data_IF_619741515760
#
_entry.id   IF_619741515760
#
_cell.length_a   1.000
_cell.length_b   1.000
_cell.length_c   1.000
_cell.angle_alpha   90.00
_cell.angle_beta   90.00
_cell.angle_gamma   90.00
#
_symmetry.space_group_name_H-M   'P 1'
#
loop_
_entity.id
_entity.type
_entity.pdbx_description
1 polymer ?
#
# COMPACT_ATOMS: atom_id res chain seq x y z
N UNK A 1 -7.25 6.57 -16.94
CA UNK A 1 -8.10 6.64 -15.58
C UNK A 1 -9.17 5.37 -15.50
N UNK A 2 -9.44 4.81 -16.67
CA UNK A 2 -10.47 4.16 -16.84
C UNK A 2 -9.97 2.89 -16.33
N UNK A 3 -8.69 2.17 -16.80
CA UNK A 3 -7.97 1.02 -16.83
C UNK A 3 -7.46 1.30 -15.20
N UNK A 4 -7.39 1.90 -14.65
CA UNK A 4 -7.05 2.39 -13.02
C UNK A 4 -7.91 2.04 -12.46
N UNK A 5 -9.34 2.55 -12.48
CA UNK A 5 -10.86 1.86 -12.03
C UNK A 5 -10.61 0.80 -12.29
N UNK A 6 -11.03 0.47 -13.10
CA UNK A 6 -11.15 -1.10 -13.43
C UNK A 6 -10.05 -2.00 -12.73
N UNK A 7 -8.75 -1.80 -12.61
CA UNK A 7 -7.62 -2.35 -11.60
C UNK A 7 -8.37 -2.25 -10.35
N UNK A 8 -8.53 -1.26 -9.97
CA UNK A 8 -8.83 -1.06 -8.17
C UNK A 8 -10.45 -1.89 -8.21
N UNK A 9 -11.42 -1.60 -8.97
CA UNK A 9 -12.44 -2.42 -8.67
C UNK A 9 -12.52 -3.86 -8.76
N UNK A 10 -11.67 -4.47 -9.82
CA UNK A 10 -10.84 -5.84 -9.57
C UNK A 10 -10.31 -6.47 -8.42
N UNK A 11 -9.38 -5.22 -7.70
CA UNK A 11 -8.65 -5.81 -6.49
C UNK A 11 -9.78 -5.83 -5.55
N UNK A 12 -10.31 -4.72 -5.09
CA UNK A 12 -11.57 -4.73 -4.26
C UNK A 12 -12.44 -6.24 -4.46
N UNK A 13 -13.04 -6.45 -5.71
CA UNK A 13 -13.72 -7.53 -5.21
C UNK A 13 -13.12 -9.05 -5.56
N UNK A 14 -11.94 -9.09 -5.59
CA UNK A 14 -11.14 -9.94 -6.00
C UNK A 14 -10.70 -10.34 -3.53
N UNK A 15 -10.74 -9.50 -3.31
CA UNK A 15 -9.93 -9.44 -2.23
C UNK A 15 -11.08 -9.37 -1.38
N UNK A 16 -12.84 -9.25 -1.73
CA UNK A 16 -13.70 -9.59 -0.49
C UNK A 16 -14.20 -10.55 -1.11
N UNK A 17 -14.64 -11.17 -2.57
CA UNK A 17 -15.46 -11.86 -2.59
C UNK A 17 -15.13 -13.25 -3.47
N UNK A 18 -13.16 -13.57 -3.77
CA UNK A 18 -12.88 -14.68 -3.48
C UNK A 18 -13.24 -15.75 -2.65
N UNK A 19 -13.90 -16.71 -3.96
CA UNK A 19 -13.38 -18.45 -3.04
C UNK A 19 -12.54 -19.57 -2.93
N UNK A 20 -11.48 -18.55 -3.91
CA UNK A 20 -10.65 -19.60 -3.94
C UNK A 20 -9.68 -19.82 -2.48
N UNK A 21 -8.87 -20.22 -2.29
CA UNK A 21 -7.77 -19.98 -1.30
C UNK A 21 -6.40 -19.25 -2.15
N UNK A 22 -5.62 -19.00 -1.48
CA UNK A 22 -5.11 -18.16 -1.48
C UNK A 22 -3.47 -18.87 -2.20
N UNK A 23 -2.82 -18.59 -3.44
CA UNK A 23 -2.20 -19.61 -4.11
C UNK A 23 -0.87 -19.72 -2.92
N UNK A 24 -0.93 -21.01 -2.81
CA UNK A 24 0.62 -21.64 -2.19
C UNK A 24 0.42 -21.48 -0.55
N UNK A 25 -0.76 -21.25 -0.15
CA UNK A 25 -1.45 -21.50 1.23
C UNK A 25 -1.35 -22.37 1.90
N UNK A 26 -2.13 -23.94 1.03
CA UNK A 26 -1.90 -25.28 1.55
C UNK A 26 -3.26 -25.30 2.52
N UNK A 27 -3.78 -24.17 2.64
CA UNK A 27 -5.21 -24.19 3.03
C UNK A 27 -6.27 -23.99 2.46
N UNK A 28 -7.74 -24.66 2.96
CA UNK A 28 -8.50 -24.85 2.42
C UNK A 28 -9.39 -22.85 2.45
N UNK A 29 -9.10 -22.15 2.91
CA UNK A 29 -9.62 -21.34 3.56
C UNK A 29 -9.93 -20.31 2.34
N UNK A 30 -10.90 -19.40 2.45
CA UNK A 30 -10.75 -19.08 1.04
C UNK A 30 -10.05 -17.49 1.45
N UNK A 31 -9.98 -17.08 -0.20
CA UNK A 31 -8.77 -15.86 -0.27
C UNK A 31 -9.35 -14.41 0.52
N UNK A 32 -10.79 -14.57 -0.20
CA UNK A 32 -11.57 -13.65 0.12
C UNK A 32 -12.55 -13.15 1.61
N UNK A 33 -12.55 -11.64 2.12
CA UNK A 33 -13.18 -11.64 3.09
C UNK A 33 -14.26 -12.46 3.49
N UNK A 34 -15.34 -12.01 2.93
CA UNK A 34 -16.62 -12.70 2.99
C UNK A 34 -16.77 -14.21 3.16
N UNK A 35 -16.41 -14.44 2.07
CA UNK A 35 -16.01 -16.15 2.06
C UNK A 35 -15.16 -16.76 3.19
N UNK A 36 -13.83 -16.15 3.56
CA UNK A 36 -13.06 -16.76 4.86
C UNK A 36 -14.14 -16.69 5.99
N UNK A 37 -14.65 -15.46 6.38
CA UNK A 37 -15.92 -15.13 7.62
C UNK A 37 -16.90 -16.40 7.40
N UNK A 38 -17.41 -16.75 6.58
CA UNK A 38 -18.59 -17.86 6.25
C UNK A 38 -18.15 -19.06 5.93
N UNK A 39 -16.67 -19.44 5.70
CA UNK A 39 -16.09 -20.00 6.20
C UNK A 39 -15.73 -20.49 7.35
N UNK A 40 -14.93 -19.90 8.36
CA UNK A 40 -14.99 -19.86 9.86
C UNK A 40 -16.37 -20.27 10.30
N UNK A 41 -17.08 -19.38 10.28
CA UNK A 41 -18.49 -19.61 10.72
C UNK A 41 -19.11 -21.11 10.65
N UNK A 42 -18.91 -21.29 9.32
CA UNK A 42 -18.85 -22.85 9.41
C UNK A 42 -18.63 -24.00 9.68
N UNK A 43 -16.98 -24.22 9.43
CA UNK A 43 -16.52 -25.29 10.24
C UNK A 43 -15.36 -25.12 11.47
N UNK A 44 -15.75 -23.82 11.79
CA UNK A 44 -15.48 -23.83 13.39
C UNK A 44 -16.36 -23.82 14.56
N UNK A 45 -15.72 -25.20 15.38
CA UNK A 45 -16.44 -24.87 16.39
C UNK A 45 -16.35 -23.71 17.36
N UNK A 46 -17.37 -23.22 18.39
CA UNK A 46 -17.76 -22.64 18.89
C UNK A 46 -16.45 -22.41 19.92
N UNK A 47 -15.50 -23.10 20.61
CA UNK A 47 -14.16 -23.43 21.85
C UNK A 47 -13.36 -22.93 20.51
N UNK A 48 -13.18 -23.02 19.20
CA UNK A 48 -11.72 -22.68 17.86
C UNK A 48 -12.45 -21.32 17.77
N UNK A 49 -13.47 -20.56 17.24
CA UNK A 49 -13.37 -19.44 17.30
C UNK A 49 -13.18 -18.57 18.73
N UNK A 50 -13.44 -19.16 19.84
CA UNK A 50 -12.63 -18.31 20.93
C UNK A 50 -11.01 -18.34 21.45
N UNK A 51 -10.39 -19.62 20.69
CA UNK A 51 -9.04 -20.13 21.01
C UNK A 51 -8.69 -19.29 19.91
N UNK A 52 -8.62 -18.50 19.02
CA UNK A 52 -7.66 -17.52 18.37
C UNK A 52 -8.65 -17.61 16.58
N UNK A 53 -9.81 -18.03 16.41
CA UNK A 53 -10.48 -17.92 15.00
C UNK A 53 -11.33 -16.80 14.88
N UNK A 54 -11.62 -15.71 16.17
CA UNK A 54 -12.02 -14.30 16.08
C UNK A 54 -10.37 -13.65 15.85
N UNK A 55 -9.67 -14.29 16.18
CA UNK A 55 -8.44 -12.78 15.76
C UNK A 55 -7.83 -13.20 14.09
N UNK A 56 -8.06 -14.95 13.37
CA UNK A 56 -7.58 -15.41 12.46
C UNK A 56 -8.57 -14.57 11.27
N UNK A 57 -9.50 -14.45 11.82
CA UNK A 57 -11.10 -13.57 10.75
C UNK A 57 -10.49 -11.85 10.61
N UNK A 58 -10.38 -11.84 11.84
CA UNK A 58 -9.90 -9.93 11.76
C UNK A 58 -8.54 -9.66 11.50
N UNK A 59 -7.45 -10.64 11.65
CA UNK A 59 -6.65 -10.10 11.10
C UNK A 59 -5.56 -11.23 10.54
N UNK A 60 -6.03 -12.16 10.29
CA UNK A 60 -4.97 -13.02 9.14
C UNK A 60 -4.79 -12.98 8.08
N UNK A 61 -4.03 -12.52 7.21
CA UNK A 61 -3.70 -12.75 5.69
C UNK A 61 -4.48 -13.64 4.66
N UNK A 62 -4.89 -13.40 3.52
CA UNK A 62 -4.61 -12.55 2.78
C UNK A 62 -5.30 -11.17 3.03
N UNK A 63 -6.67 -11.37 3.61
CA UNK A 63 -7.79 -10.01 3.77
C UNK A 63 -8.31 -10.48 4.92
N UNK A 64 -8.05 -9.92 5.70
CA UNK A 64 -8.64 -9.70 6.99
C UNK A 64 -9.92 -8.22 7.05
N UNK A 65 -10.78 -8.76 7.74
CA UNK A 65 -11.71 -7.83 8.55
C UNK A 65 -11.95 -6.56 8.01
N UNK A 66 -10.56 -6.22 9.47
CA UNK A 66 -9.80 -5.09 9.56
C UNK A 66 -9.68 -3.94 8.37
N UNK A 67 -8.90 -4.76 7.50
CA UNK A 67 -8.74 -4.08 6.02
C UNK A 67 -9.70 -3.43 5.15
N UNK A 68 -11.25 -4.06 5.17
CA UNK A 68 -12.31 -3.75 4.84
C UNK A 68 -12.65 -3.13 5.70
N UNK A 69 -12.71 -2.84 6.61
CA UNK A 69 -13.08 -1.33 7.83
C UNK A 69 -11.92 -0.62 7.64
N UNK A 70 -10.75 -0.29 6.89
CA UNK A 70 -10.19 0.36 7.15
C UNK A 70 -10.49 1.64 5.96
N UNK A 71 -10.39 0.55 5.09
CA UNK A 71 -10.84 0.95 4.07
C UNK A 71 -11.94 1.63 3.69
N UNK A 72 -13.33 1.15 4.01
CA UNK A 72 -14.67 1.90 4.39
C UNK A 72 -14.53 3.42 5.19
N UNK A 73 -13.28 3.32 5.97
CA UNK A 73 -12.74 4.49 7.01
C UNK A 73 -12.00 5.34 6.37
N UNK A 74 -11.09 4.93 5.40
CA UNK A 74 -10.69 5.98 4.54
C UNK A 74 -11.53 6.68 3.46
N UNK A 75 -12.28 5.78 3.06
CA UNK A 75 -12.77 5.96 1.78
C UNK A 75 -14.13 7.27 2.71
N UNK A 76 -14.58 7.07 3.70
CA UNK A 76 -15.87 8.08 4.41
C UNK A 76 -14.95 9.49 4.58
N UNK A 77 -13.47 9.38 5.08
CA UNK A 77 -12.33 10.16 5.20
C UNK A 77 -12.34 11.23 3.71
N UNK A 78 -12.15 10.53 2.88
CA UNK A 78 -11.63 10.73 1.67
C UNK A 78 -13.06 11.68 1.18
N UNK A 79 -13.93 11.33 1.14
CA UNK A 79 -15.29 11.74 0.47
C UNK A 79 -15.65 12.90 1.11
N UNK A 80 -15.08 12.82 2.42
CA UNK A 80 -15.51 14.37 3.17
C UNK A 80 -14.78 15.24 2.83
N UNK A 81 -13.28 14.89 3.03
CA UNK A 81 -12.37 15.99 2.36
C UNK A 81 -12.39 16.19 1.18
N UNK A 82 -12.20 15.45 0.57
CA UNK A 82 -12.82 15.83 -1.41
C UNK A 82 -14.25 16.63 -1.28
N UNK A 83 -15.36 16.74 -0.27
CA UNK A 83 -16.33 17.40 -0.53
C UNK A 83 -15.42 18.94 -0.17
N UNK A 84 -14.86 18.77 0.89
CA UNK A 84 -14.74 20.52 1.10
C UNK A 84 -14.07 21.40 0.13
N UNK A 85 -14.74 22.20 -0.21
CA UNK A 85 -13.89 23.64 -1.07
C UNK A 85 -13.63 24.78 -0.01
N UNK A 86 -12.65 25.36 -0.22
CA UNK A 86 -11.95 26.67 -0.09
C UNK A 86 -12.71 27.57 -1.02
N UNK A 87 -13.67 28.69 -0.93
CA UNK A 87 -14.27 29.79 -1.12
C UNK A 87 -13.28 30.95 -0.83
N UNK A 88 -12.24 30.94 -2.06
CA UNK A 88 -11.47 32.35 -1.93
C UNK A 88 -12.31 33.77 -2.95
N UNK A 89 -12.30 34.51 -1.95
CA UNK A 89 -12.99 35.93 -1.70
C UNK A 89 -12.23 36.63 -3.08
N UNK A 90 -12.68 36.45 -4.33
CA UNK A 90 -12.08 37.35 -5.03
C UNK A 90 -12.50 39.04 -5.10
N UNK A 91 -11.57 39.66 -4.51
CA UNK A 91 -11.75 40.90 -4.67
C UNK A 91 -11.15 41.87 -6.27
N UNK A 92 -12.08 42.32 -6.59
CA UNK A 92 -12.11 42.87 -8.19
C UNK A 92 -11.54 44.44 -7.59
N UNK A 93 -10.81 45.13 -7.42
CA UNK A 93 -10.58 46.62 -7.12
C UNK A 93 -11.30 47.68 -7.93
N UNK A 94 -11.81 47.24 -8.81
CA UNK A 94 -12.50 47.78 -9.60
C UNK A 94 -13.92 48.03 -10.22
N UNK A 95 -14.60 46.75 -9.33
CA UNK A 95 -15.84 46.47 -10.04
C UNK A 95 -16.32 46.91 -8.53
N UNK A 96 -17.31 47.89 -8.21
CA UNK A 96 -18.20 47.69 -6.81
C UNK A 96 -19.38 47.23 -7.21
N UNK A 97 -19.37 45.53 -6.62
CA UNK A 97 -20.79 44.90 -6.21
C UNK A 97 -20.16 44.00 -6.77
N UNK A 98 -19.19 43.18 -7.26
CA UNK A 98 -18.94 41.78 -7.94
C UNK A 98 -18.12 41.49 -7.07
N UNK A 99 -18.97 40.27 -5.66
CA UNK A 99 -18.11 39.87 -5.23
C UNK A 99 -17.87 37.88 -5.20
N UNK A 100 -17.49 38.10 -6.56
CA UNK A 100 -17.07 36.40 -6.98
C UNK A 100 -16.53 35.76 -6.11
N UNK A 101 -16.94 34.55 -5.71
CA UNK A 101 -16.07 33.42 -4.68
C UNK A 101 -16.17 32.36 -5.79
N UNK A 102 -14.69 31.88 -5.61
CA UNK A 102 -13.93 30.87 -6.62
C UNK A 102 -13.92 30.04 -5.91
N UNK A 103 -14.50 28.36 -6.28
CA UNK A 103 -14.27 27.40 -5.20
C UNK A 103 -13.09 26.48 -5.78
N UNK A 104 -12.28 26.56 -5.06
CA UNK A 104 -10.95 25.68 -5.50
C UNK A 104 -11.31 24.27 -4.55
N UNK A 105 -10.83 23.18 -5.11
CA UNK A 105 -11.02 22.17 -4.57
C UNK A 105 -9.76 21.41 -3.52
N UNK A 106 -9.96 20.91 -2.63
CA UNK A 106 -9.08 21.21 -1.94
C UNK A 106 -8.17 19.60 -1.66
N UNK A 107 -8.17 19.16 -2.81
CA UNK A 107 -7.65 17.74 -2.94
C UNK A 107 -7.07 17.62 -4.90
N UNK A 108 -8.03 18.66 -5.20
CA UNK A 108 -7.37 18.38 -6.97
C UNK A 108 -6.17 18.75 -7.43
N UNK A 109 -4.96 19.46 -6.50
CA UNK A 109 -3.35 19.05 -6.68
C UNK A 109 -2.79 18.39 -6.28
N UNK A 110 -3.24 17.36 -4.90
CA UNK A 110 -2.51 16.22 -4.31
C UNK A 110 -2.39 14.79 -4.83
N UNK A 111 -3.65 14.29 -6.10
CA UNK A 111 -4.08 13.14 -6.50
C UNK A 111 -2.58 12.93 -7.55
N UNK A 112 -2.43 13.97 -8.41
CA UNK A 112 -1.16 13.70 -9.38
C UNK A 112 0.36 13.49 -9.03
N UNK A 113 0.66 14.26 -7.87
CA UNK A 113 1.74 14.40 -7.27
C UNK A 113 2.09 12.95 -6.58
N UNK A 114 0.97 12.37 -5.89
CA UNK A 114 1.30 10.92 -5.35
C UNK A 114 1.15 9.82 -6.26
N UNK A 115 0.73 9.60 -7.63
CA UNK A 115 0.71 8.80 -7.97
C UNK A 115 2.20 9.05 -9.01
N UNK A 116 2.66 9.76 -9.38
CA UNK A 116 3.70 10.58 -9.49
C UNK A 116 4.88 9.52 -9.25
N UNK A 117 5.40 10.02 -7.84
CA UNK A 117 5.59 9.39 -7.03
C UNK A 117 5.60 8.15 -6.75
N UNK A 118 4.21 7.20 -6.95
CA UNK A 118 4.36 5.82 -6.95
C UNK A 118 5.06 5.15 -7.86
N UNK A 119 4.75 6.14 -9.40
CA UNK A 119 5.35 5.77 -10.45
C UNK A 119 6.72 5.43 -10.29
N UNK A 120 7.51 6.67 -9.73
CA UNK A 120 8.71 6.75 -9.77
C UNK A 120 9.73 5.50 -8.56
N UNK A 121 9.04 5.41 -7.53
CA UNK A 121 9.32 4.34 -6.98
C UNK A 121 9.05 3.04 -7.40
N UNK A 122 8.18 2.92 -7.89
CA UNK A 122 8.04 1.55 -8.95
C UNK A 122 9.08 1.48 -9.82
N UNK A 123 9.72 2.41 -10.79
CA UNK A 123 11.06 2.81 -11.51
C UNK A 123 12.14 2.28 -10.91
N UNK A 124 12.45 2.82 -10.05
CA UNK A 124 12.99 2.54 -8.94
C UNK A 124 13.51 1.03 -8.35
N UNK A 125 12.25 0.40 -8.15
CA UNK A 125 11.85 -1.32 -7.69
C UNK A 125 12.67 -2.08 -9.05
N UNK A 126 11.97 -1.30 -10.37
CA UNK A 126 12.30 -2.56 -11.61
C UNK A 126 13.46 -2.20 -11.61
N UNK A 127 14.52 -1.48 -11.73
CA UNK A 127 15.91 -0.66 -12.29
C UNK A 127 16.83 -1.46 -11.25
N UNK A 128 16.28 -1.73 -10.04
CA UNK A 128 17.18 -2.61 -8.95
C UNK A 128 16.73 -4.09 -9.29
N UNK A 129 15.54 -4.32 -9.28
CA UNK A 129 15.08 -6.04 -10.16
C UNK A 129 16.51 -6.71 -11.12
N UNK A 130 15.96 -5.38 -12.32
CA UNK A 130 17.10 -5.38 -13.35
C UNK A 130 18.52 -5.95 -13.27
N UNK A 131 19.39 -4.90 -12.42
CA UNK A 131 20.98 -5.13 -11.86
C UNK A 131 20.78 -6.58 -11.29
N UNK A 132 19.93 -6.45 -10.09
CA UNK A 132 20.00 -7.93 -9.69
C UNK A 132 20.25 -9.37 -10.28
N UNK A 133 19.29 -9.08 -11.22
CA UNK A 133 19.51 -10.16 -12.32
C UNK A 133 20.11 -10.37 -13.52
N UNK A 134 20.73 -9.16 -13.41
CA UNK A 134 22.01 -9.90 -14.92
C UNK A 134 22.84 -9.80 -14.63
N UNK A 135 23.37 -10.69 -15.26
CA UNK A 135 24.86 -11.83 -14.78
C UNK A 135 26.31 -11.13 -14.84
N UNK A 136 26.03 -10.40 -15.47
CA UNK A 136 27.71 -9.70 -15.98
C UNK A 136 27.38 -8.23 -14.14
N UNK A 137 26.12 -8.03 -13.84
CA UNK A 137 26.38 -7.11 -12.92
C UNK A 137 26.31 -7.43 -11.46
N UNK A 138 25.38 -8.71 -11.43
CA UNK A 138 25.59 -9.45 -10.20
C UNK A 138 26.68 -9.19 -8.89
N UNK A 139 28.25 -9.13 -9.38
CA UNK A 139 28.91 -9.04 -8.90
C UNK A 139 29.38 -7.65 -8.66
N UNK A 140 29.34 -6.33 -9.45
CA UNK A 140 29.14 -5.10 -8.87
C UNK A 140 28.90 -4.87 -7.45
N UNK A 141 29.30 -4.49 -6.41
CA UNK A 141 29.76 -4.04 -4.71
C UNK A 141 28.44 -2.92 -4.59
N UNK A 142 27.67 -1.98 -5.33
CA UNK A 142 26.85 -1.66 -5.36
C UNK A 142 25.32 -1.68 -6.07
N UNK A 143 25.75 -2.35 -6.94
CA UNK A 143 24.24 -2.58 -8.12
C UNK A 143 24.05 -4.31 -7.97
N UNK A 144 25.13 -5.24 -7.59
CA UNK A 144 24.56 -6.23 -7.95
C UNK A 144 24.10 -6.98 -6.89
N UNK A 145 24.52 -8.62 -6.77
CA UNK A 145 23.53 -9.47 -5.41
C UNK A 145 23.90 -8.80 -4.39
N UNK A 146 24.85 -8.18 -4.13
CA UNK A 146 25.52 -7.60 -2.77
C UNK A 146 24.64 -6.59 -2.49
N UNK A 147 23.37 -6.32 -1.95
CA UNK A 147 22.74 -5.93 -1.05
C UNK A 147 22.21 -4.33 -1.27
N UNK A 148 23.18 -3.19 -1.77
CA UNK A 148 23.61 -1.85 -1.40
C UNK A 148 21.98 -1.16 -2.21
N UNK A 149 21.53 -1.39 -3.68
CA UNK A 149 20.62 -1.57 -4.19
C UNK A 149 19.21 -2.39 -4.18
N UNK A 150 19.56 -3.32 -3.90
CA UNK A 150 18.39 -4.64 -3.77
C UNK A 150 18.96 -5.81 -3.82
N UNK A 151 18.18 -6.28 -3.32
CA UNK A 151 18.20 -7.85 -3.04
C UNK A 151 16.79 -8.50 -3.75
N UNK A 152 16.81 -9.78 -4.08
CA UNK A 152 15.14 -10.03 -4.34
C UNK A 152 14.88 -11.36 -3.85
N UNK A 153 13.41 -11.92 -3.19
CA UNK A 153 13.61 -13.29 -3.45
C UNK A 153 12.72 -13.51 -4.45
N UNK A 154 12.82 -14.66 -5.21
CA UNK A 154 12.03 -15.68 -6.29
C UNK A 154 12.00 -16.61 -5.30
N UNK A 155 11.94 -17.22 -4.64
CA UNK A 155 11.64 -18.71 -4.28
C UNK A 155 10.39 -19.33 -4.47
N UNK A 156 9.50 -18.41 -4.23
CA UNK A 156 7.94 -18.72 -4.48
C UNK A 156 6.95 -18.86 -5.90
N UNK A 157 7.85 -18.80 -6.93
CA UNK A 157 7.76 -18.98 -8.42
C UNK A 157 6.88 -17.65 -8.33
N UNK A 158 6.11 -16.78 -7.56
CA UNK A 158 5.94 -15.60 -7.55
C UNK A 158 6.73 -13.99 -8.24
N UNK A 159 5.94 -13.13 -8.00
CA UNK A 159 6.84 -11.83 -8.56
C UNK A 159 7.88 -11.71 -7.79
N UNK A 160 9.12 -11.43 -8.09
CA UNK A 160 10.03 -10.92 -7.18
C UNK A 160 9.90 -9.53 -6.22
N UNK A 161 10.09 -9.96 -4.86
CA UNK A 161 9.88 -9.47 -4.04
C UNK A 161 11.33 -8.66 -3.22
N UNK A 162 11.30 -7.62 -3.09
CA UNK A 162 12.63 -6.88 -2.60
C UNK A 162 12.90 -7.32 -1.02
N UNK A 163 14.08 -7.81 -0.41
CA UNK A 163 14.60 -8.13 0.62
C UNK A 163 15.32 -7.43 1.30
N UNK A 164 16.31 -6.39 0.51
CA UNK A 164 16.80 -5.81 0.89
C UNK A 164 17.44 -4.83 0.47
N UNK A 165 18.39 -3.33 0.90
CA UNK A 165 19.11 -2.69 0.05
C UNK A 165 17.82 -1.44 -0.21
N UNK A 166 17.69 -0.36 -0.92
CA UNK A 166 17.40 0.67 -1.29
C UNK A 166 16.06 0.20 -1.70
N UNK A 167 15.72 -0.81 -2.21
CA UNK A 167 14.64 -1.30 -3.35
C UNK A 167 13.49 -1.88 -2.05
N UNK A 168 14.15 -2.35 -0.99
CA UNK A 168 13.56 -2.73 0.21
C UNK A 168 12.58 -1.63 0.90
N UNK A 169 13.38 -0.72 1.26
CA UNK A 169 13.13 0.72 2.29
C UNK A 169 12.08 1.51 0.74
N UNK A 170 12.10 1.57 -0.18
CA UNK A 170 11.16 2.37 -1.12
C UNK A 170 9.87 1.44 -1.83
N UNK A 171 10.03 0.12 -1.24
CA UNK A 171 8.83 -0.67 -1.93
C UNK A 171 7.48 -0.47 -1.24
N UNK A 172 6.53 -0.58 -1.23
CA UNK A 172 5.07 -0.32 -1.03
C UNK A 172 5.07 -1.18 0.10
N UNK A 173 4.39 -0.80 1.27
CA UNK A 173 3.63 -1.80 2.14
C UNK A 173 2.04 -1.89 1.87
N UNK A 174 1.57 -2.90 1.28
CA UNK A 174 0.70 -3.48 0.69
C UNK A 174 -0.65 -3.67 1.50
N UNK A 175 -0.16 -4.44 2.77
CA UNK A 175 -1.22 -4.85 3.83
C UNK A 175 -0.43 -4.57 5.41
N UNK A 176 -1.77 -4.91 5.91
CA UNK A 176 -1.19 -5.16 7.74
C UNK A 176 -0.09 -6.37 7.97
N UNK A 177 -0.11 -7.12 7.41
CA UNK A 177 0.64 -8.08 7.30
C UNK A 177 2.10 -7.44 7.18
N UNK A 178 2.38 -6.27 6.18
CA UNK A 178 3.75 -6.17 6.11
C UNK A 178 4.42 -4.94 7.05
N UNK A 179 3.50 -4.29 8.05
CA UNK A 179 3.76 -3.98 8.91
C UNK A 179 3.33 -3.61 10.02
N UNK A 180 1.97 -4.08 10.45
CA UNK A 180 1.47 -3.93 11.59
C UNK A 180 1.61 -5.26 12.20
N UNK A 181 0.77 -6.22 11.92
CA UNK A 181 0.95 -7.52 12.55
C UNK A 181 2.61 -7.65 13.19
N UNK A 182 3.19 -8.25 12.43
CA UNK A 182 4.93 -7.96 13.00
C UNK A 182 5.45 -7.61 14.11
N UNK A 183 4.77 -5.82 14.26
CA UNK A 183 5.26 -5.06 14.82
C UNK A 183 4.40 -5.22 16.77
N UNK A 184 2.80 -5.85 16.24
CA UNK A 184 2.57 -6.12 17.69
C UNK A 184 2.28 -7.50 17.74
N UNK A 185 2.48 -8.12 17.27
CA UNK A 185 2.82 -9.73 17.69
C UNK A 185 4.20 -10.27 17.08
N UNK A 186 5.13 -9.70 16.99
CA UNK A 186 6.55 -10.67 16.22
C UNK A 186 6.31 -12.06 16.42
N UNK A 187 6.35 -12.70 17.37
CA UNK A 187 6.42 -14.01 18.19
C UNK A 187 5.18 -14.75 16.81
N UNK A 188 4.24 -14.61 16.82
CA UNK A 188 3.24 -15.46 15.50
C UNK A 188 3.12 -14.47 14.23
N UNK A 189 3.81 -13.28 14.04
CA UNK A 189 3.50 -12.99 12.63
C UNK A 189 4.97 -12.45 11.97
N UNK A 190 6.22 -12.63 12.78
CA UNK A 190 7.60 -12.67 12.15
C UNK A 190 7.76 -13.20 11.16
N UNK A 191 7.22 -14.24 10.78
CA UNK A 191 7.33 -15.19 9.32
C UNK A 191 6.55 -13.71 8.24
N UNK A 192 6.08 -12.81 8.60
CA UNK A 192 5.77 -11.55 7.18
C UNK A 192 7.29 -10.54 7.38
N UNK A 193 8.43 -10.33 8.04
CA UNK A 193 8.97 -9.74 8.65
C UNK A 193 9.99 -10.20 7.09
N UNK A 194 10.28 -11.41 6.68
CA UNK A 194 11.17 -11.73 5.51
C UNK A 194 12.44 -11.76 6.69
N UNK A 195 12.84 -12.39 7.36
CA UNK A 195 14.19 -12.05 8.50
C UNK A 195 14.59 -11.15 8.78
N UNK A 196 13.66 -9.70 8.58
CA UNK A 196 14.16 -8.28 9.01
C UNK A 196 13.71 -8.24 10.23
N UNK A 197 14.21 -7.44 11.59
CA UNK A 197 14.37 -6.93 12.56
C UNK A 197 13.21 -6.18 13.04
N UNK A 198 12.42 -6.34 14.04
CA UNK A 198 11.64 -5.10 13.76
C UNK A 198 11.86 -3.83 14.14
N UNK A 199 13.16 -3.24 14.10
CA UNK A 199 13.57 -1.64 13.83
C UNK A 199 13.84 -1.52 12.55
N UNK A 200 14.20 -2.28 11.77
CA UNK A 200 14.38 -2.25 9.98
C UNK A 200 12.49 -1.81 9.92
N UNK A 201 11.79 -2.49 10.02
CA UNK A 201 10.39 -2.54 9.50
C UNK A 201 9.83 -1.02 10.10
N UNK A 202 10.23 -1.15 11.20
CA UNK A 202 10.02 0.91 11.61
C UNK A 202 10.47 2.07 10.82
N UNK A 203 11.66 1.59 10.90
CA UNK A 203 12.53 2.05 9.13
C UNK A 203 12.17 2.23 7.94
N UNK A 204 11.41 1.15 7.56
CA UNK A 204 11.36 0.98 6.27
C UNK A 204 9.81 1.98 6.43
N UNK A 205 8.75 1.94 7.31
CA UNK A 205 7.82 2.34 7.51
C UNK A 205 7.89 4.00 7.01
N UNK A 206 8.94 4.65 8.19
CA UNK A 206 9.36 6.03 8.24
C UNK A 206 9.97 6.58 6.77
N UNK A 207 10.47 5.94 6.01
CA UNK A 207 11.69 6.39 5.57
C UNK A 207 10.72 6.12 4.45
N UNK A 208 10.01 4.64 3.61
CA UNK A 208 9.06 4.96 2.59
C UNK A 208 7.63 5.93 2.87
N UNK A 209 7.29 6.53 4.17
CA UNK A 209 6.30 7.59 3.90
C UNK A 209 6.79 9.07 4.43
N UNK A 210 8.09 8.97 4.24
CA UNK A 210 8.74 10.19 4.44
C UNK A 210 9.10 10.58 2.63
N UNK A 211 9.81 9.71 1.97
CA UNK A 211 9.99 9.62 0.74
C UNK A 211 8.55 10.11 -0.44
N UNK A 212 7.35 9.27 0.31
CA UNK A 212 6.13 9.33 -0.43
C UNK A 212 5.68 10.81 -0.11
N UNK A 213 5.88 12.01 1.03
CA UNK A 213 5.12 12.74 1.39
C UNK A 213 6.11 13.89 1.05
N UNK A 214 7.30 14.16 1.13
CA UNK A 214 8.47 15.29 0.66
C UNK A 214 8.23 14.91 -1.28
N UNK A 215 8.56 13.38 -1.70
CA UNK A 215 8.36 13.86 -3.09
C UNK A 215 6.95 14.28 -3.60
N UNK A 216 6.02 14.01 -2.57
CA UNK A 216 4.94 14.71 -3.18
C UNK A 216 4.77 16.30 -3.05
N UNK A 217 4.83 16.78 -2.23
CA UNK A 217 5.51 18.12 -1.89
C UNK A 217 6.21 18.59 -3.08
N UNK A 218 7.26 17.95 -3.30
CA UNK A 218 8.19 18.46 -4.49
C UNK A 218 7.36 18.46 -5.83
N UNK A 219 7.03 17.08 -6.11
CA UNK A 219 5.71 17.08 -7.17
C UNK A 219 4.99 17.98 -7.53
N UNK A 220 4.18 18.19 -5.98
CA UNK A 220 3.16 19.55 -6.15
C UNK A 220 3.68 21.17 -6.82
N UNK A 221 4.62 21.07 -5.73
CA UNK A 221 5.21 22.58 -6.07
C UNK A 221 5.63 23.08 -8.21
N UNK A 222 6.35 21.94 -8.42
CA UNK A 222 6.67 21.68 -9.31
C UNK A 222 5.02 22.25 -10.49
N UNK A 223 4.19 21.43 -10.27
CA UNK A 223 3.14 21.09 -10.85
C UNK A 223 2.23 22.78 -11.01
N UNK A 224 2.26 22.90 -9.86
CA UNK A 224 1.89 24.19 -9.60
C UNK A 224 2.83 25.80 -10.56
N UNK A 225 3.74 25.29 -10.52
CA UNK A 225 5.15 26.39 -11.16
C UNK A 225 4.85 26.35 -12.67
N UNK A 226 4.01 25.20 -13.30
CA UNK A 226 4.04 25.15 -14.46
C UNK A 226 2.92 25.18 -15.24
N UNK A 227 1.84 25.19 -14.32
CA UNK A 227 0.19 25.36 -15.09
C UNK A 227 0.48 27.10 -14.45
#
# INVERSE_FOLDING_TARGET
SLFIAAGVSQAIFTGTLNWEPAPGSGSEVPSGTIPMVLWYLKNSSTSDLSNGGYEAMLLAPPNPIVSVLGTLIVFFIVVYVESSRIELPLAHGKVRGARGRYPIRLIYASNIPVILMAALLANVNMFALLFWSHPGMSTWPVVGRNWKLGAFDTTDGSNPVPTMGLAYYVNRLAGLQDWFLPLVSPDKYGQYMGGHEPWQLVAHIIIYMGIMVLGSIVFAKFWIETT
#
